data_IF_613521032060
#
_entry.id   IF_613521032060
#
_cell.length_a   1.000
_cell.length_b   1.000
_cell.length_c   1.000
_cell.angle_alpha   90.00
_cell.angle_beta   90.00
_cell.angle_gamma   90.00
#
_symmetry.space_group_name_H-M   'P 1'
#
loop_
_entity.id
_entity.type
_entity.pdbx_description
1 polymer ?
#
# COMPACT_ATOMS: atom_id res chain seq x y z
N UNK A 1 -18.15 8.85 1.23
CA UNK A 1 -17.66 9.79 1.50
C UNK A 1 -16.25 9.86 0.91
N UNK A 2 -15.99 11.12 0.30
CA UNK A 2 -14.62 11.10 -0.07
C UNK A 2 -13.88 11.87 0.55
N UNK A 3 -12.94 11.03 1.11
CA UNK A 3 -11.65 11.15 2.51
C UNK A 3 -10.35 11.75 1.76
N UNK A 4 -10.40 11.32 0.63
CA UNK A 4 -8.77 11.52 0.05
C UNK A 4 -8.82 12.96 -0.82
N UNK A 5 -10.36 13.62 -0.98
CA UNK A 5 -10.74 14.82 -2.05
C UNK A 5 -10.23 14.69 -3.36
N UNK A 6 -10.35 13.15 -3.97
CA UNK A 6 -9.87 13.15 -5.69
C UNK A 6 -10.85 13.99 -6.48
N UNK A 7 -10.14 14.45 -7.58
CA UNK A 7 -11.10 15.04 -8.58
C UNK A 7 -12.47 14.98 -9.03
N UNK A 8 -12.34 13.35 -9.21
CA UNK A 8 -13.96 12.86 -10.11
C UNK A 8 -13.68 11.19 -9.50
N UNK A 9 -15.01 10.99 -9.24
CA UNK A 9 -15.44 9.14 -8.44
C UNK A 9 -14.35 8.33 -9.62
N UNK A 10 -14.68 8.56 -10.99
CA UNK A 10 -13.98 8.00 -11.70
C UNK A 10 -12.42 7.59 -11.94
N UNK A 11 -11.65 9.20 -11.61
CA UNK A 11 -10.18 9.22 -11.85
C UNK A 11 -9.59 8.31 -9.94
N UNK A 12 -10.65 8.37 -8.75
CA UNK A 12 -10.00 7.67 -7.64
C UNK A 12 -10.73 5.98 -8.15
N UNK A 13 -11.31 5.39 -8.72
CA UNK A 13 -11.64 3.98 -9.33
C UNK A 13 -10.20 3.53 -10.38
N UNK A 14 -10.03 4.07 -10.78
CA UNK A 14 -9.07 4.18 -11.79
C UNK A 14 -7.45 4.31 -10.79
N UNK A 15 -7.29 5.20 -10.44
CA UNK A 15 -6.04 5.02 -9.25
C UNK A 15 -5.64 4.06 -9.10
N UNK A 16 -6.97 3.43 -8.22
CA UNK A 16 -7.60 2.49 -6.98
C UNK A 16 -7.03 1.39 -7.84
N UNK A 17 -7.03 0.30 -9.21
CA UNK A 17 -6.52 0.17 -10.01
C UNK A 17 -5.36 -0.25 -10.42
N UNK A 18 -5.20 0.61 -11.25
CA UNK A 18 -3.60 1.03 -11.11
C UNK A 18 -2.70 1.00 -10.20
N UNK A 19 -3.15 1.09 -8.87
CA UNK A 19 -2.63 0.82 -7.59
C UNK A 19 -2.01 -0.85 -7.75
N UNK A 20 -3.38 -1.24 -7.89
CA UNK A 20 -3.13 -2.90 -7.34
C UNK A 20 -2.96 -3.79 -8.15
N UNK A 21 -2.70 -3.52 -9.53
CA UNK A 21 -2.00 -4.07 -10.44
C UNK A 21 -0.56 -3.61 -10.52
N UNK A 22 0.03 -2.39 -10.02
CA UNK A 22 1.24 -2.33 -9.73
C UNK A 22 1.76 -2.82 -7.74
N UNK A 23 1.17 -2.92 -6.94
CA UNK A 23 1.64 -3.44 -5.62
C UNK A 23 1.59 -5.03 -5.89
N UNK A 24 0.71 -5.67 -6.52
CA UNK A 24 0.84 -7.19 -6.34
C UNK A 24 1.89 -7.82 -6.87
N UNK A 25 2.67 -7.59 -8.42
CA UNK A 25 3.64 -7.65 -8.85
C UNK A 25 4.94 -7.29 -8.09
N UNK A 26 4.76 -6.11 -7.41
CA UNK A 26 6.22 -5.37 -6.17
C UNK A 26 6.34 -6.70 -4.87
N UNK A 27 5.23 -7.01 -4.16
CA UNK A 27 4.98 -7.87 -3.13
C UNK A 27 4.87 -9.27 -3.30
N UNK A 28 4.95 -9.71 -4.76
CA UNK A 28 5.68 -11.36 -5.03
C UNK A 28 7.41 -12.15 -4.38
N UNK A 29 7.84 -10.72 -5.35
CA UNK A 29 9.18 -11.40 -4.66
C UNK A 29 9.92 -10.59 -3.68
N UNK A 30 8.88 -10.33 -2.39
CA UNK A 30 9.04 -9.66 -0.95
C UNK A 30 8.42 -11.21 -0.50
N UNK A 31 7.74 -11.68 -1.22
CA UNK A 31 6.50 -12.98 -0.07
C UNK A 31 7.59 -14.24 -0.34
N UNK A 32 8.26 -13.86 -1.56
CA UNK A 32 9.14 -15.16 -1.57
C UNK A 32 10.36 -15.20 -0.94
N UNK A 33 11.13 -14.07 -1.03
CA UNK A 33 11.93 -13.50 -0.28
C UNK A 33 11.98 -14.25 1.23
N UNK A 34 10.67 -14.06 2.29
CA UNK A 34 10.71 -14.62 3.34
C UNK A 34 10.88 -13.43 4.34
N UNK A 35 10.76 -14.07 5.17
CA UNK A 35 10.94 -13.09 6.39
C UNK A 35 12.13 -13.60 7.48
N UNK A 36 13.13 -12.59 7.41
CA UNK A 36 14.66 -13.14 8.14
C UNK A 36 13.52 -13.07 10.01
N UNK A 37 13.72 -14.22 10.05
CA UNK A 37 13.47 -14.83 11.58
C UNK A 37 14.31 -14.38 12.63
N UNK A 38 13.92 -13.82 13.53
CA UNK A 38 14.80 -13.28 14.48
C UNK A 38 14.48 -13.61 15.80
N UNK A 39 15.54 -14.56 16.37
CA UNK A 39 14.73 -15.08 17.79
C UNK A 39 14.52 -14.10 19.23
N UNK A 40 13.12 -13.90 18.96
CA UNK A 40 12.25 -12.73 19.72
C UNK A 40 10.98 -13.81 20.37
N UNK A 41 10.94 -12.94 21.92
CA UNK A 41 9.29 -13.57 21.86
C UNK A 41 8.32 -13.41 21.64
N UNK A 42 7.31 -14.30 21.30
CA UNK A 42 6.24 -14.61 19.89
C UNK A 42 5.60 -13.34 20.44
N UNK A 43 5.48 -12.87 21.46
CA UNK A 43 4.42 -11.22 22.22
C UNK A 43 4.78 -10.16 21.15
N UNK A 44 6.05 -10.03 21.49
CA UNK A 44 7.35 -9.05 21.01
C UNK A 44 7.46 -8.62 19.92
N UNK A 45 7.46 -10.18 18.65
CA UNK A 45 7.16 -10.44 17.59
C UNK A 45 6.46 -9.78 16.98
N UNK A 46 5.09 -10.43 17.05
CA UNK A 46 3.97 -9.91 17.17
C UNK A 46 3.39 -8.63 17.04
N UNK A 47 3.36 -8.04 17.88
CA UNK A 47 3.64 -6.73 17.74
C UNK A 47 4.41 -5.77 16.75
N UNK A 48 6.03 -6.56 16.75
CA UNK A 48 6.76 -5.55 16.14
C UNK A 48 5.74 -5.71 13.94
N UNK A 49 5.90 -6.99 14.07
CA UNK A 49 4.90 -7.09 12.46
C UNK A 49 3.62 -6.20 12.27
N UNK A 50 2.65 -6.21 13.42
CA UNK A 50 1.69 -5.84 13.16
C UNK A 50 1.91 -3.99 13.04
N UNK A 51 3.08 -3.92 13.74
CA UNK A 51 3.27 -2.22 13.41
C UNK A 51 4.00 -1.94 12.29
N UNK A 52 4.91 -2.38 12.07
CA UNK A 52 5.57 -2.30 10.40
C UNK A 52 4.71 -2.97 9.61
N UNK A 53 4.01 -4.01 9.12
CA UNK A 53 3.16 -4.80 8.11
C UNK A 53 1.68 -4.27 8.07
N UNK A 54 0.86 -3.98 9.34
CA UNK A 54 -0.33 -3.54 9.62
C UNK A 54 -0.31 -1.94 9.50
N UNK A 55 0.97 -1.25 9.83
CA UNK A 55 1.20 0.57 9.62
C UNK A 55 1.25 0.58 8.05
N UNK A 56 2.09 -0.21 7.95
CA UNK A 56 2.98 -0.12 6.47
C UNK A 56 1.49 -0.01 5.43
N UNK A 57 0.90 -1.64 5.38
CA UNK A 57 0.15 -2.03 4.69
C UNK A 57 -1.44 -1.14 4.38
N UNK A 58 -1.29 -0.13 5.73
CA UNK A 58 -2.55 1.08 5.76
C UNK A 58 -2.01 2.29 5.16
N UNK A 59 -0.57 2.56 5.21
CA UNK A 59 -0.20 4.00 5.01
C UNK A 59 0.31 3.37 3.43
N UNK A 60 0.69 2.66 2.85
CA UNK A 60 1.31 2.45 1.77
C UNK A 60 0.48 2.60 0.24
N UNK A 61 -0.93 2.08 0.45
CA UNK A 61 -2.15 2.20 -0.34
C UNK A 61 -2.64 3.81 -0.72
N UNK A 62 -2.07 4.16 0.69
CA UNK A 62 -2.68 5.69 0.76
C UNK A 62 -2.21 6.95 -0.39
N UNK A 63 -0.87 6.88 0.44
CA UNK A 63 -0.01 7.44 -0.60
C UNK A 63 0.53 7.09 -1.97
N UNK A 64 0.52 5.69 -2.41
CA UNK A 64 0.24 5.16 -3.86
C UNK A 64 -0.33 5.51 -4.93
N UNK A 65 -2.30 5.40 -4.12
CA UNK A 65 -3.14 6.30 -4.94
C UNK A 65 -3.12 7.71 -5.30
N UNK A 66 -2.95 8.35 -3.85
CA UNK A 66 -2.58 9.56 -4.01
C UNK A 66 -1.35 9.85 -5.05
N UNK A 67 -0.62 9.71 -5.04
CA UNK A 67 0.77 10.13 -6.24
C UNK A 67 0.12 9.62 -7.50
N UNK A 68 -0.54 8.22 -7.81
CA UNK A 68 -0.90 8.44 -8.93
C UNK A 68 -1.81 8.86 -9.63
N UNK A 69 -2.93 9.40 -9.04
CA UNK A 69 -4.02 10.40 -8.98
C UNK A 69 -3.41 11.71 -9.22
N UNK A 70 -2.28 12.55 -8.73
CA UNK A 70 -2.04 13.58 -9.27
C UNK A 70 -0.89 13.30 -10.25
N UNK A 71 -0.49 12.41 -10.59
CA UNK A 71 0.07 12.15 -11.98
C UNK A 71 -0.92 11.75 -13.06
N UNK A 72 -2.14 11.11 -12.97
CA UNK A 72 -3.08 10.99 -14.24
C UNK A 72 -3.87 12.50 -14.02
N UNK A 73 -3.69 12.96 -13.11
CA UNK A 73 -4.77 14.32 -12.53
C UNK A 73 -3.89 15.53 -13.48
N UNK A 74 -2.40 15.61 -14.01
CA UNK A 74 -1.34 16.64 -14.39
C UNK A 74 -1.42 15.96 -16.29
N UNK A 75 -1.74 15.09 -16.61
CA UNK A 75 -1.76 15.02 -17.92
C UNK A 75 -3.27 14.79 -18.79
N UNK A 76 -4.23 15.68 -17.66
CA UNK A 76 -5.19 15.02 -17.97
C UNK A 76 -6.12 16.76 -18.60
#
# INVERSE_FOLDING_TARGET
MNFMKLDSPTSAILSALIFNVIIIPLLIPLAMKGITYKPMPAVKLLRRNLLIYGLGGVIAPFIGIKLIDLFTGVFV
#
